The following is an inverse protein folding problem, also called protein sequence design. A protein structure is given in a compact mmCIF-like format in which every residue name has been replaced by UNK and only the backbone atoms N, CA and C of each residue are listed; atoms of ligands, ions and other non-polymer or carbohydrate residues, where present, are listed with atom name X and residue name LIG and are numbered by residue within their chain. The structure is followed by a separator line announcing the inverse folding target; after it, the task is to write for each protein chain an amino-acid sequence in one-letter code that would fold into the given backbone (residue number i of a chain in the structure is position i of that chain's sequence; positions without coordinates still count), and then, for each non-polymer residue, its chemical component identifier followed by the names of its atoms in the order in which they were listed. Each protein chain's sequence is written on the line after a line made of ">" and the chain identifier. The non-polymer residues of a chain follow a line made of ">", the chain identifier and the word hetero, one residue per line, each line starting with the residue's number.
data_IF_609017866591
#
_entry.id   IF_609017866591
#
_cell.length_a   1.000
_cell.length_b   1.000
_cell.length_c   1.000
_cell.angle_alpha   90.00
_cell.angle_beta   90.00
_cell.angle_gamma   90.00
#
_symmetry.space_group_name_H-M   'P 1'
#
loop_
_entity.id
_entity.type
_entity.pdbx_description
1 polymer ?
#
# COMPACT_ATOMS: atom_id res chain seq x y z
N UNK A 1 35.08 25.54 -11.10
CA UNK A 1 36.15 24.55 -10.32
C UNK A 1 34.95 23.10 -10.35
N UNK A 2 35.38 22.52 -11.64
CA UNK A 2 34.03 21.52 -11.34
C UNK A 2 34.80 20.03 -11.02
N UNK A 3 34.35 19.68 -10.07
CA UNK A 3 34.53 18.14 -9.64
C UNK A 3 33.05 17.53 -9.37
N UNK A 4 32.56 16.88 -10.07
CA UNK A 4 33.16 15.30 -10.57
C UNK A 4 32.69 14.66 -9.10
N UNK A 5 32.15 13.72 -9.15
CA UNK A 5 31.55 12.62 -9.13
C UNK A 5 30.36 11.99 -8.64
N UNK A 6 30.22 11.42 -10.10
CA UNK A 6 28.93 10.24 -10.05
C UNK A 6 28.77 9.20 -8.44
N UNK A 7 27.33 9.55 -8.04
CA UNK A 7 27.22 8.54 -7.29
C UNK A 7 25.47 7.76 -8.06
N UNK A 8 26.23 6.73 -9.20
CA UNK A 8 24.85 5.75 -9.08
C UNK A 8 25.35 4.68 -7.63
N UNK A 9 23.55 4.78 -7.40
CA UNK A 9 23.39 3.89 -6.49
C UNK A 9 23.09 2.66 -7.63
N UNK A 10 23.19 1.60 -7.78
CA UNK A 10 23.51 0.17 -8.49
C UNK A 10 22.34 0.05 -7.93
N UNK A 11 21.09 0.01 -9.45
CA UNK A 11 19.92 -0.69 -9.51
C UNK A 11 20.06 -2.32 -9.50
N UNK A 12 20.99 -2.97 -8.87
CA UNK A 12 21.11 -4.53 -8.91
C UNK A 12 21.43 -5.07 -7.73
N UNK A 13 20.00 -5.12 -7.28
CA UNK A 13 20.11 -6.24 -6.22
C UNK A 13 18.41 -7.26 -7.08
N UNK A 14 18.94 -8.29 -8.15
CA UNK A 14 17.99 -9.02 -8.03
C UNK A 14 17.05 -9.67 -7.26
N UNK A 15 15.99 -9.96 -7.03
CA UNK A 15 15.38 -10.99 -6.58
C UNK A 15 14.12 -11.94 -7.19
N UNK A 16 14.45 -12.43 -8.70
CA UNK A 16 13.05 -12.86 -9.20
C UNK A 16 13.19 -13.96 -7.99
N UNK A 17 11.35 -13.93 -8.26
CA UNK A 17 10.87 -15.20 -7.32
C UNK A 17 9.64 -15.33 -8.49
N UNK A 18 10.05 -16.31 -8.89
CA UNK A 18 9.01 -16.94 -10.15
C UNK A 18 7.52 -16.85 -10.20
N UNK A 19 7.17 -16.71 -11.36
CA UNK A 19 6.47 -16.99 -12.08
C UNK A 19 5.89 -18.65 -11.43
N UNK A 20 5.22 -19.15 -10.82
CA UNK A 20 3.78 -20.56 -11.65
C UNK A 20 2.88 -20.21 -11.47
N UNK A 21 2.74 -20.80 -12.52
CA UNK A 21 1.38 -20.53 -13.18
C UNK A 21 0.44 -21.35 -12.13
N UNK A 22 -0.79 -20.86 -12.08
CA UNK A 22 -2.17 -21.15 -11.32
C UNK A 22 -2.58 -19.90 -11.42
N UNK A 23 -4.04 -19.93 -12.05
CA UNK A 23 -5.00 -19.02 -11.91
C UNK A 23 -5.64 -19.73 -10.24
N UNK A 24 -5.16 -19.09 -9.06
CA UNK A 24 -5.68 -19.27 -7.47
C UNK A 24 -7.02 -19.30 -7.84
N UNK A 25 -7.81 -21.20 -7.88
CA UNK A 25 -8.64 -21.24 -7.80
C UNK A 25 -9.51 -20.82 -6.58
N UNK A 26 -10.17 -19.85 -6.46
CA UNK A 26 -10.48 -19.40 -5.18
C UNK A 26 -10.62 -21.04 -4.30
N UNK A 27 -10.12 -21.31 -3.39
CA UNK A 27 -10.58 -22.57 -2.82
C UNK A 27 -11.52 -22.42 -1.71
N UNK A 28 -12.64 -22.49 -2.07
CA UNK A 28 -13.81 -22.41 -0.79
C UNK A 28 -14.15 -21.89 0.19
N UNK A 29 -13.97 -20.62 0.55
CA UNK A 29 -13.75 -19.93 1.82
C UNK A 29 -14.93 -18.68 1.85
N UNK A 30 -15.70 -18.97 2.49
CA UNK A 30 -17.07 -17.84 2.11
C UNK A 30 -16.30 -16.55 2.82
N UNK A 31 -16.36 -15.30 1.33
CA UNK A 31 -15.88 -14.18 1.54
C UNK A 31 -16.43 -13.10 2.06
N UNK A 32 -17.99 -13.66 2.52
CA UNK A 32 -18.58 -12.82 3.56
C UNK A 32 -18.41 -11.91 4.58
N UNK A 33 -17.17 -12.38 4.99
CA UNK A 33 -16.31 -11.27 6.30
C UNK A 33 -15.40 -10.03 5.78
N UNK A 34 -14.79 -10.59 4.42
CA UNK A 34 -13.78 -9.60 3.76
C UNK A 34 -13.17 -10.02 2.62
N UNK A 35 -14.27 -8.76 1.91
CA UNK A 35 -13.90 -8.73 0.48
C UNK A 35 -12.90 -8.17 0.26
N UNK A 36 -11.68 -7.76 0.89
CA UNK A 36 -10.38 -7.66 0.32
C UNK A 36 -9.20 -8.71 0.59
N UNK A 37 -10.14 -9.46 1.26
CA UNK A 37 -9.13 -10.90 1.35
C UNK A 37 -8.05 -11.56 0.18
N UNK A 38 -7.55 -12.01 0.51
CA UNK A 38 -6.32 -12.29 -0.77
C UNK A 38 -6.96 -13.20 -1.85
N UNK A 39 -7.78 -13.91 -0.86
CA UNK A 39 -8.05 -15.55 -1.78
C UNK A 39 -9.33 -15.12 -2.71
N UNK A 40 -10.40 -13.83 -2.54
CA UNK A 40 -11.25 -13.65 -3.43
C UNK A 40 -11.03 -12.14 -3.90
N UNK A 41 -10.15 -11.41 -3.50
CA UNK A 41 -10.28 -10.00 -3.89
C UNK A 41 -10.56 -9.94 -5.13
N UNK A 42 -11.74 -9.07 -5.49
CA UNK A 42 -11.89 -8.63 -7.12
C UNK A 42 -10.69 -7.90 -7.78
N UNK A 43 -10.18 -8.79 -8.94
CA UNK A 43 -9.41 -8.31 -9.26
C UNK A 43 -9.04 -6.72 -9.71
N UNK A 44 -10.58 -6.07 -9.99
CA UNK A 44 -10.53 -4.38 -9.96
C UNK A 44 -10.09 -3.42 -8.90
N UNK A 45 -10.26 -4.14 -7.46
CA UNK A 45 -9.59 -3.73 -6.13
C UNK A 45 -7.61 -3.76 -6.14
N UNK A 46 -7.50 -4.70 -6.89
CA UNK A 46 -5.60 -5.10 -7.22
C UNK A 46 -4.91 -3.57 -7.74
N UNK A 47 -4.35 -3.23 -6.96
CA UNK A 47 -3.48 -2.25 -7.79
C UNK A 47 -2.23 -3.14 -8.39
N UNK A 48 -2.10 -2.27 -10.27
CA UNK A 48 -1.09 -2.78 -10.81
C UNK A 48 0.22 -1.97 -10.27
N UNK A 49 1.63 -2.81 -10.94
CA UNK A 49 2.76 -2.01 -10.82
C UNK A 49 2.60 -1.04 -11.51
N UNK A 50 2.33 -0.85 -13.12
CA UNK A 50 2.28 0.49 -13.10
C UNK A 50 1.11 1.65 -12.65
N UNK A 51 0.43 1.26 -11.83
CA UNK A 51 -0.16 2.08 -11.52
C UNK A 51 0.32 2.72 -10.21
N UNK A 52 1.17 1.47 -9.38
CA UNK A 52 1.89 2.58 -8.04
C UNK A 52 3.31 3.01 -8.55
N UNK A 53 3.80 2.70 -10.14
CA UNK A 53 4.96 3.31 -10.66
C UNK A 53 4.63 4.92 -10.98
N UNK A 54 2.74 5.05 -11.29
CA UNK A 54 2.61 6.08 -11.91
C UNK A 54 2.01 7.30 -10.74
N UNK A 55 1.73 6.43 -9.53
CA UNK A 55 1.39 7.64 -8.59
C UNK A 55 2.02 8.94 -7.72
N UNK A 56 2.91 9.05 -8.39
CA UNK A 56 3.75 10.15 -8.20
C UNK A 56 2.78 11.24 -8.95
N UNK A 57 2.45 10.62 -10.24
CA UNK A 57 1.43 11.77 -10.75
C UNK A 57 0.02 11.68 -10.66
N UNK A 58 -0.22 11.01 -9.40
CA UNK A 58 -1.42 11.14 -9.02
C UNK A 58 -1.89 11.53 -7.40
N UNK A 59 -1.74 12.86 -7.50
CA UNK A 59 -1.70 13.16 -5.66
C UNK A 59 -2.98 13.30 -5.55
N UNK A 60 -4.28 12.40 -5.69
CA UNK A 60 -5.52 12.11 -5.04
C UNK A 60 -5.15 11.05 -4.87
N UNK A 61 -3.88 9.93 -5.01
CA UNK A 61 -4.42 8.77 -4.58
C UNK A 61 -3.05 8.42 -3.74
N UNK A 62 -3.56 7.57 -2.21
CA UNK A 62 -2.72 7.69 -1.40
C UNK A 62 -2.16 6.60 -0.95
N UNK A 63 -0.94 6.19 -1.04
CA UNK A 63 -0.51 4.68 -1.18
C UNK A 63 0.26 4.53 0.66
N UNK A 64 -0.62 3.81 1.18
CA UNK A 64 -0.18 3.33 2.57
C UNK A 64 0.71 1.55 2.67
N UNK A 65 1.69 1.85 3.40
CA UNK A 65 2.43 0.81 3.31
C UNK A 65 2.17 0.38 4.95
N UNK A 66 1.47 -0.95 5.37
CA UNK A 66 1.15 -1.31 6.48
C UNK A 66 1.89 -2.49 6.95
N UNK A 67 3.26 -2.31 6.57
CA UNK A 67 4.49 -2.67 7.25
C UNK A 67 4.74 -2.59 8.93
N UNK A 68 5.19 -2.93 9.67
CA UNK A 68 6.31 -2.91 11.03
C UNK A 68 7.09 -2.30 10.78
N UNK A 69 7.72 -0.29 10.97
CA UNK A 69 8.91 0.04 10.49
C UNK A 69 9.97 -0.42 10.36
N UNK A 70 10.38 -1.78 11.32
CA UNK A 70 11.73 -2.26 11.63
C UNK A 70 11.69 -2.98 10.65
N UNK A 71 10.56 -3.59 9.23
CA UNK A 71 11.14 -4.30 8.08
C UNK A 71 11.33 -3.47 6.94
N UNK A 72 10.60 -1.91 7.04
CA UNK A 72 11.02 -0.79 6.11
C UNK A 72 12.39 -0.49 6.25
N UNK A 73 12.82 -0.22 7.49
CA UNK A 73 14.47 -0.06 7.84
C UNK A 73 15.02 -1.29 7.09
N UNK A 74 15.00 -2.54 6.71
CA UNK A 74 15.78 -3.84 6.31
C UNK A 74 15.58 -4.04 5.45
N UNK A 75 14.02 -3.27 4.31
CA UNK A 75 13.94 -3.59 2.86
C UNK A 75 13.63 -2.75 1.92
N UNK A 76 13.70 -1.42 2.79
CA UNK A 76 13.08 -0.51 1.92
C UNK A 76 12.01 -0.03 1.90
N UNK A 77 11.56 1.24 1.04
CA UNK A 77 10.39 1.76 1.30
C UNK A 77 9.87 1.86 -0.04
N UNK A 78 8.53 2.26 -0.52
CA UNK A 78 8.07 2.62 -1.39
C UNK A 78 7.83 3.27 -1.76
N UNK A 79 8.52 3.82 -2.87
CA UNK A 79 8.33 5.70 -3.41
C UNK A 79 6.84 6.44 -3.16
N UNK A 80 6.75 7.75 -2.53
CA UNK A 80 5.38 7.79 -2.04
C UNK A 80 4.55 7.58 -1.26
N UNK A 81 5.07 6.66 -0.61
CA UNK A 81 4.23 5.74 0.30
C UNK A 81 4.24 6.27 1.68
N UNK A 82 3.30 6.06 2.35
CA UNK A 82 3.38 6.29 4.30
C UNK A 82 3.33 5.25 4.72
N UNK A 83 3.95 5.17 5.60
CA UNK A 83 3.78 3.81 6.68
C UNK A 83 3.38 4.33 7.60
N UNK A 84 1.99 3.22 7.43
CA UNK A 84 0.57 2.95 8.33
C UNK A 84 0.61 1.62 9.33
N UNK A 85 1.19 1.47 10.08
CA UNK A 85 1.17 -0.29 10.34
C UNK A 85 0.01 -0.86 10.57
N UNK A 86 -0.41 -1.78 10.47
CA UNK A 86 -1.74 -2.54 10.40
C UNK A 86 -2.46 -2.04 11.84
N UNK A 87 -1.88 -2.36 12.81
CA UNK A 87 -2.46 -2.47 14.75
C UNK A 87 -2.98 -0.89 14.58
N UNK A 88 -2.50 -0.07 13.85
CA UNK A 88 -2.79 1.47 14.19
C UNK A 88 -3.85 2.31 13.22
N UNK A 89 -3.70 1.70 11.93
CA UNK A 89 -4.26 2.02 10.91
C UNK A 89 -5.36 2.67 10.75
N UNK A 90 -6.57 1.79 11.59
CA UNK A 90 -7.65 1.94 12.19
C UNK A 90 -7.99 3.82 12.91
N UNK A 91 -7.25 3.98 13.90
CA UNK A 91 -7.14 5.33 13.96
C UNK A 91 -6.11 6.23 13.32
N UNK A 92 -5.53 6.06 12.59
CA UNK A 92 -4.67 7.42 11.85
C UNK A 92 -5.88 7.69 10.64
N UNK A 93 -6.61 6.92 10.31
CA UNK A 93 -7.46 7.11 9.53
C UNK A 93 -8.74 7.84 9.81
N UNK A 94 -8.89 8.02 10.78
CA UNK A 94 -9.75 8.11 11.67
C UNK A 94 -9.48 10.16 12.02
N UNK A 95 -7.85 10.62 11.97
CA UNK A 95 -7.80 11.64 12.38
C UNK A 95 -8.04 12.88 11.58
N UNK A 96 -8.45 14.23 12.33
CA UNK A 96 -9.25 15.07 11.69
C UNK A 96 -7.59 15.48 10.25
N UNK A 97 -7.80 15.95 9.57
CA UNK A 97 -6.98 16.39 8.28
C UNK A 97 -6.11 16.85 8.62
N UNK A 98 -6.16 18.01 9.39
CA UNK A 98 -4.93 18.92 9.64
C UNK A 98 -4.02 17.95 10.97
N UNK A 99 -4.43 17.32 11.13
CA UNK A 99 -3.69 15.97 12.62
C UNK A 99 -2.78 15.17 11.35
N UNK A 100 -3.46 14.80 10.59
CA UNK A 100 -3.14 13.61 9.35
C UNK A 100 -1.72 14.39 8.40
N UNK A 101 -2.21 15.36 8.44
CA UNK A 101 -1.00 15.99 7.53
C UNK A 101 0.12 16.75 8.14
N UNK A 102 -0.21 17.17 9.47
CA UNK A 102 0.73 17.07 10.35
C UNK A 102 1.99 16.15 10.75
N UNK A 103 1.13 15.15 10.76
CA UNK A 103 2.06 13.65 10.88
C UNK A 103 2.92 13.06 9.75
N UNK A 104 2.02 13.15 8.50
CA UNK A 104 2.23 12.19 7.56
C UNK A 104 2.98 13.23 6.32
N UNK A 105 2.63 14.45 6.13
CA UNK A 105 3.19 15.96 5.28
C UNK A 105 2.41 15.14 4.13
N UNK A 106 1.38 15.15 4.06
CA UNK A 106 0.38 14.85 3.09
C UNK A 106 -1.36 14.61 3.24
N UNK A 107 -1.58 15.03 2.24
CA UNK A 107 -3.16 15.91 2.57
C UNK A 107 -3.81 14.22 3.15
N UNK A 108 -4.94 13.96 3.82
CA UNK A 108 -5.94 13.11 4.40
C UNK A 108 -6.81 12.76 3.02
N UNK A 109 -6.78 11.23 2.40
CA UNK A 109 -7.42 11.27 1.76
C UNK A 109 -9.07 11.59 1.48
N UNK A 110 -9.47 11.86 0.77
CA UNK A 110 -11.39 12.34 0.86
C UNK A 110 -11.85 10.10 0.88
N UNK A 111 -13.40 10.10 1.36
CA UNK A 111 -13.76 9.17 1.32
C UNK A 111 -14.18 8.52 0.28
N UNK A 112 -13.96 9.36 -1.39
CA UNK A 112 -13.95 9.12 -2.38
C UNK A 112 -12.17 8.88 -3.03
N UNK A 113 -11.71 9.15 -2.56
CA UNK A 113 -10.38 9.31 -3.31
C UNK A 113 -9.76 7.58 -2.81
N UNK A 114 -8.83 7.15 -3.72
CA UNK A 114 -8.82 5.73 -3.82
C UNK A 114 -7.40 5.34 -3.21
N UNK A 115 -7.88 5.04 -2.12
CA UNK A 115 -6.80 4.47 -1.07
C UNK A 115 -5.48 2.67 -1.48
N UNK A 116 -4.64 2.71 -1.95
CA UNK A 116 -3.98 1.67 -2.06
C UNK A 116 -3.43 1.15 -0.97
N UNK A 117 -3.71 0.13 -0.25
CA UNK A 117 -2.75 -0.70 0.81
C UNK A 117 -1.80 -1.59 0.16
N UNK A 118 -0.28 -1.70 0.72
CA UNK A 118 0.60 -2.57 0.85
C UNK A 118 1.13 -3.29 1.66
N UNK A 119 1.54 -4.53 1.22
CA UNK A 119 2.26 -4.92 2.56
C UNK A 119 3.42 -6.37 2.06
N UNK A 120 3.86 -7.18 2.46
CA UNK A 120 4.82 -8.07 2.03
C UNK A 120 3.77 -9.59 1.25
N UNK A 121 2.89 -9.46 1.85
CA UNK A 121 1.56 -11.16 1.39
C UNK A 121 1.08 -10.92 1.29
N UNK A 122 0.11 -9.39 1.03
CA UNK A 122 -0.94 -9.09 0.64
C UNK A 122 -2.20 -9.29 1.80
N UNK A 123 -2.23 -10.06 2.84
CA UNK A 123 -2.68 -10.43 4.09
C UNK A 123 -3.17 -9.08 4.85
N UNK A 124 -2.16 -8.06 5.18
CA UNK A 124 -2.16 -7.30 6.12
C UNK A 124 -2.79 -6.15 5.21
N UNK A 125 -2.39 -5.94 4.22
CA UNK A 125 -3.20 -5.13 3.03
C UNK A 125 -5.06 -5.45 2.92
N UNK A 126 -5.08 -6.53 3.39
CA UNK A 126 -6.89 -6.98 2.93
C UNK A 126 -7.52 -6.55 4.12
N UNK A 127 -6.65 -6.52 5.27
CA UNK A 127 -7.14 -5.90 6.32
C UNK A 127 -7.17 -4.54 6.93
N UNK A 128 -6.64 -3.97 6.15
CA UNK A 128 -6.17 -2.83 6.39
C UNK A 128 -7.62 -1.76 5.49
N UNK A 129 -7.64 -2.77 4.25
CA UNK A 129 -8.43 -1.86 3.62
C UNK A 129 -9.66 -2.26 3.74
N UNK A 130 -10.21 -3.67 4.50
CA UNK A 130 -11.33 -3.44 5.39
C UNK A 130 -11.85 -2.42 6.69
N UNK A 131 -10.59 -2.32 7.13
CA UNK A 131 -10.49 -1.55 8.08
C UNK A 131 -11.47 -0.09 7.67
N UNK A 132 -9.92 0.23 6.57
CA UNK A 132 -10.89 1.48 6.40
C UNK A 132 -11.95 1.49 5.45
N UNK A 133 -13.10 -0.01 4.77
CA UNK A 133 -13.84 0.35 4.38
C UNK A 133 -15.33 0.63 5.46
N UNK A 134 -14.88 -0.08 6.69
CA UNK A 134 -15.56 0.10 7.59
C UNK A 134 -15.64 1.98 8.40
N UNK A 135 -15.09 2.27 7.70
CA UNK A 135 -14.89 4.00 8.35
C UNK A 135 -15.65 4.74 7.03
N UNK A 136 -15.51 4.18 5.77
CA UNK A 136 -16.31 5.10 4.73
C UNK A 136 -15.66 5.04 3.66
N UNK A 137 -14.28 4.70 3.47
CA UNK A 137 -13.18 5.04 2.38
C UNK A 137 -14.04 3.73 1.54
N UNK A 138 -14.11 4.27 0.15
CA UNK A 138 -15.00 3.24 -0.56
C UNK A 138 -14.67 2.71 -2.36
N UNK A 139 -13.40 3.01 -2.27
CA UNK A 139 -12.81 3.42 -3.12
C UNK A 139 -11.59 2.93 -3.32
#
# INVERSE_FOLDING_TARGET
>A
MASRFSALMSLSTLALVLLVGGVRRCHGGDCSVNKFDKSCIDPKLVASYDEIVDLPNHPEKLLVDVRNPEELAATGVIPTSINIPLKTVADELKLSPEAFQAKYGRKKPAESDPIIFSCRSGVRAGMAANEADKLGFKK
#
